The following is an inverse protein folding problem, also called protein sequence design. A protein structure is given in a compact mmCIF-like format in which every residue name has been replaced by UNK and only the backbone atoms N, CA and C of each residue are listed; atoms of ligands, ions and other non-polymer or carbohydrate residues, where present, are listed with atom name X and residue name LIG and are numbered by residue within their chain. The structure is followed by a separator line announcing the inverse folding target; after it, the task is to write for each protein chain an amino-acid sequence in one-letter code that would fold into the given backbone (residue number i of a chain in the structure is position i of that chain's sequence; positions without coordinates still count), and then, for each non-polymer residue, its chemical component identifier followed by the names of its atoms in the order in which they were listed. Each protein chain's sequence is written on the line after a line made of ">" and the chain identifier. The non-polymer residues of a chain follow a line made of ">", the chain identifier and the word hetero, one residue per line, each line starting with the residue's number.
data_IF_205000580190
#
_entry.id   IF_205000580190
#
_cell.length_a   1.000
_cell.length_b   1.000
_cell.length_c   1.000
_cell.angle_alpha   90.00
_cell.angle_beta   90.00
_cell.angle_gamma   90.00
#
_symmetry.space_group_name_H-M   'P 1'
#
loop_
_entity.id
_entity.type
_entity.pdbx_description
1 polymer ?
#
# COMPACT_ATOMS: atom_id res chain seq x y z
N UNK A 1 13.66 -5.18 -14.52
CA UNK A 1 13.76 -6.68 -14.19
C UNK A 1 13.26 -7.37 -15.59
N UNK A 2 14.24 -7.43 -16.75
CA UNK A 2 13.58 -8.07 -17.86
C UNK A 2 13.97 -9.43 -17.98
N UNK A 3 14.93 -9.86 -16.56
CA UNK A 3 15.66 -11.29 -16.86
C UNK A 3 14.74 -11.94 -15.77
N UNK A 4 13.54 -11.18 -15.13
CA UNK A 4 12.75 -11.82 -14.04
C UNK A 4 11.36 -12.40 -14.71
N UNK A 5 11.49 -13.57 -15.83
CA UNK A 5 10.36 -14.00 -16.12
C UNK A 5 9.82 -15.12 -16.22
N UNK A 6 8.55 -15.76 -15.89
CA UNK A 6 8.37 -17.58 -16.30
C UNK A 6 8.58 -17.74 -14.98
N UNK A 7 9.49 -19.05 -15.19
CA UNK A 7 10.18 -19.66 -14.27
C UNK A 7 11.02 -19.13 -13.32
N UNK A 8 11.36 -18.05 -13.45
CA UNK A 8 12.29 -17.40 -12.58
C UNK A 8 11.47 -16.82 -11.22
N UNK A 9 10.59 -17.20 -11.42
CA UNK A 9 9.46 -16.47 -10.13
C UNK A 9 8.82 -17.59 -9.62
N UNK A 10 9.41 -19.34 -10.11
CA UNK A 10 9.10 -20.35 -9.44
C UNK A 10 10.17 -20.76 -8.42
N UNK A 11 10.89 -19.77 -7.85
CA UNK A 11 12.12 -20.25 -7.11
C UNK A 11 11.97 -20.73 -5.77
N UNK A 12 12.05 -21.09 -4.90
CA UNK A 12 11.98 -21.13 -3.34
C UNK A 12 12.36 -19.88 -2.89
N UNK A 13 11.88 -19.51 -2.06
CA UNK A 13 12.17 -18.18 -1.52
C UNK A 13 12.92 -17.87 -1.32
N UNK A 14 13.93 -18.46 -0.63
CA UNK A 14 15.22 -17.98 -0.17
C UNK A 14 16.29 -17.81 -1.58
N UNK A 15 16.01 -18.46 -2.19
CA UNK A 15 16.77 -18.48 -3.60
C UNK A 15 16.27 -17.53 -4.63
N UNK A 16 14.59 -17.38 -4.57
CA UNK A 16 14.17 -15.87 -4.88
C UNK A 16 14.53 -14.63 -4.85
N UNK A 17 14.82 -14.60 -3.16
CA UNK A 17 15.41 -13.56 -2.32
C UNK A 17 16.95 -13.06 -3.13
N UNK A 18 17.73 -14.06 -2.91
CA UNK A 18 18.68 -13.85 -3.68
C UNK A 18 19.37 -13.44 -4.69
N UNK A 19 18.30 -14.12 -6.15
CA UNK A 19 18.12 -13.63 -7.63
C UNK A 19 17.42 -12.10 -7.66
N UNK A 20 16.58 -11.91 -6.77
CA UNK A 20 15.59 -10.32 -6.85
C UNK A 20 17.20 -9.56 -6.57
N UNK A 21 17.74 -9.88 -5.43
CA UNK A 21 19.32 -9.05 -4.74
C UNK A 21 20.12 -8.51 -5.47
N UNK A 22 20.09 -9.25 -7.09
CA UNK A 22 21.09 -9.03 -8.18
C UNK A 22 20.68 -8.06 -9.17
N UNK A 23 19.39 -7.62 -8.92
CA UNK A 23 18.69 -6.14 -9.35
C UNK A 23 19.49 -4.95 -9.19
N UNK A 24 19.65 -4.15 -9.84
CA UNK A 24 20.02 -2.69 -9.60
C UNK A 24 18.62 -2.21 -9.45
N UNK A 25 18.80 -0.31 -8.44
CA UNK A 25 17.87 0.49 -8.42
C UNK A 25 16.64 -0.38 -7.66
N UNK A 26 16.40 -1.23 -7.27
CA UNK A 26 15.44 -1.43 -6.70
C UNK A 26 15.01 -0.50 -5.41
N UNK A 27 13.47 -0.33 -5.00
CA UNK A 27 13.29 0.34 -3.59
C UNK A 27 13.74 -0.50 -2.54
N UNK A 28 13.59 -1.76 -2.39
CA UNK A 28 14.42 -2.32 -1.15
C UNK A 28 15.17 -3.52 -1.60
N UNK A 29 15.65 -4.71 -0.93
CA UNK A 29 16.79 -5.86 -0.78
C UNK A 29 16.26 -6.30 0.52
N UNK A 30 16.69 -7.71 0.18
CA UNK A 30 16.77 -8.80 1.26
C UNK A 30 17.98 -8.55 1.95
N UNK A 31 17.64 -8.36 3.31
CA UNK A 31 18.39 -8.82 4.58
C UNK A 31 19.35 -10.32 4.88
N UNK A 32 17.85 -10.46 5.42
CA UNK A 32 17.75 -12.08 6.26
C UNK A 32 16.53 -12.82 5.28
N UNK A 33 16.56 -13.94 4.59
CA UNK A 33 15.57 -14.53 4.45
C UNK A 33 15.37 -15.73 5.39
N UNK A 34 14.26 -15.45 6.34
CA UNK A 34 13.76 -16.74 7.40
C UNK A 34 12.38 -16.33 7.64
N UNK A 35 12.03 -16.82 7.13
CA UNK A 35 10.15 -17.22 6.82
C UNK A 35 9.55 -15.70 7.43
N UNK A 36 9.11 -15.68 8.83
CA UNK A 36 8.42 -14.63 9.20
C UNK A 36 9.51 -13.56 9.96
N UNK A 37 10.60 -14.20 10.31
CA UNK A 37 11.92 -13.30 10.11
C UNK A 37 12.51 -12.22 9.41
N UNK A 38 12.20 -12.58 7.87
CA UNK A 38 12.06 -11.80 7.10
C UNK A 38 12.14 -10.66 7.09
N UNK A 39 13.76 -10.26 6.90
CA UNK A 39 14.35 -8.30 6.91
C UNK A 39 14.39 -8.01 5.55
N UNK A 40 13.59 -6.72 5.27
CA UNK A 40 14.28 -5.86 3.88
C UNK A 40 14.71 -4.75 3.84
N UNK A 41 15.61 -4.00 3.48
CA UNK A 41 15.91 -3.14 3.52
C UNK A 41 15.89 -1.92 2.78
N UNK A 42 14.92 -1.11 2.62
CA UNK A 42 14.76 0.26 1.93
C UNK A 42 16.09 1.14 1.64
N UNK A 43 16.29 1.26 -0.01
CA UNK A 43 17.30 2.14 0.06
C UNK A 43 17.20 3.37 0.37
N UNK A 44 18.59 3.85 0.42
CA UNK A 44 18.44 5.38 1.01
C UNK A 44 18.05 6.39 0.09
N UNK A 45 18.54 6.40 -0.95
CA UNK A 45 17.37 6.89 -2.07
C UNK A 45 16.08 7.13 -2.46
N UNK A 46 15.77 5.90 -2.36
CA UNK A 46 13.92 5.93 -1.83
C UNK A 46 13.41 5.66 -0.91
N UNK A 47 13.85 6.14 0.17
CA UNK A 47 13.21 6.39 1.44
C UNK A 47 13.22 7.64 1.79
N UNK A 48 14.10 8.31 1.39
CA UNK A 48 14.38 10.04 1.41
C UNK A 48 13.58 10.50 0.12
N UNK A 49 13.42 9.72 -0.88
CA UNK A 49 11.97 10.38 -2.23
C UNK A 49 10.65 9.94 -1.48
N UNK A 50 10.34 8.76 -0.75
CA UNK A 50 9.35 8.83 -0.24
C UNK A 50 8.75 9.43 0.76
N UNK A 51 9.91 9.96 1.66
CA UNK A 51 9.69 11.22 2.90
C UNK A 51 9.51 12.55 2.44
N UNK A 52 9.91 12.46 0.48
CA UNK A 52 9.67 13.92 0.46
C UNK A 52 9.10 14.11 0.03
N UNK A 53 8.01 12.97 -0.69
CA UNK A 53 6.70 13.26 -1.16
C UNK A 53 5.83 12.36 -0.29
N UNK A 54 5.61 12.32 0.62
CA UNK A 54 4.58 11.07 1.23
C UNK A 54 3.38 12.00 1.21
N UNK A 55 3.05 12.92 1.44
CA UNK A 55 1.26 13.80 1.16
C UNK A 55 1.17 13.16 -0.26
N UNK A 56 1.86 13.68 -1.33
CA UNK A 56 1.26 12.96 -2.69
C UNK A 56 1.01 11.37 -2.82
N UNK A 57 2.07 10.82 -2.28
CA UNK A 57 1.96 9.21 -2.47
C UNK A 57 0.86 8.76 -1.27
N UNK A 58 0.45 9.54 0.02
CA UNK A 58 -0.48 9.14 0.81
C UNK A 58 -1.97 9.14 0.17
N UNK A 59 -2.25 10.75 -0.86
CA UNK A 59 -2.98 11.14 -1.27
C UNK A 59 -3.40 9.91 -2.20
N UNK A 60 -2.31 9.45 -3.34
CA UNK A 60 -2.61 8.61 -4.36
C UNK A 60 -3.24 6.96 -3.51
N UNK A 61 -2.52 6.60 -2.72
CA UNK A 61 -3.18 5.42 -1.96
C UNK A 61 -4.37 5.64 -1.72
N UNK A 62 -4.82 6.67 -0.90
CA UNK A 62 -6.32 7.01 -0.43
C UNK A 62 -6.89 7.31 -2.07
N UNK A 63 -6.84 7.46 -2.85
CA UNK A 63 -8.05 7.51 -3.62
C UNK A 63 -7.77 6.44 -4.38
N UNK A 64 -6.62 5.92 -4.57
CA UNK A 64 -6.88 3.93 -5.01
C UNK A 64 -7.78 3.54 -3.90
N UNK A 65 -7.83 3.05 -2.82
CA UNK A 65 -8.65 2.85 -1.54
C UNK A 65 -9.99 3.04 -1.92
N UNK A 66 -10.71 4.50 -2.09
CA UNK A 66 -11.39 5.44 -2.38
C UNK A 66 -12.55 4.59 -3.68
N UNK A 67 -11.38 4.78 -4.55
CA UNK A 67 -12.01 3.84 -5.89
C UNK A 67 -12.28 1.97 -5.75
N UNK A 68 -11.58 1.56 -5.10
CA UNK A 68 -11.55 0.44 -5.16
C UNK A 68 -12.83 0.16 -3.68
N UNK A 69 -12.99 0.33 -2.71
CA UNK A 69 -14.13 0.40 -2.21
C UNK A 69 -15.45 0.67 -2.37
N UNK A 70 -15.69 1.98 -3.51
CA UNK A 70 -16.55 2.48 -4.35
C UNK A 70 -17.08 1.76 -4.92
N UNK A 71 -16.35 0.78 -5.96
CA UNK A 71 -16.02 -0.44 -6.88
C UNK A 71 -17.23 -1.56 -6.21
N UNK A 72 -17.00 -1.53 -5.08
CA UNK A 72 -16.99 -3.09 -3.76
C UNK A 72 -18.75 -2.69 -3.30
N UNK A 73 -18.94 -0.94 -3.79
CA UNK A 73 -20.25 -0.64 -2.56
C UNK A 73 -20.68 0.12 -3.18
N UNK A 74 -21.17 0.11 -4.80
CA UNK A 74 -21.75 1.17 -5.28
C UNK A 74 -23.28 1.44 -5.07
N UNK A 75 -23.99 1.00 -3.48
CA UNK A 75 -24.84 1.35 -3.23
C UNK A 75 -24.45 2.44 -1.84
N UNK A 76 -23.57 2.55 -1.55
CA UNK A 76 -22.71 3.42 -0.64
C UNK A 76 -21.99 4.67 -1.34
N UNK A 77 -23.03 5.74 -0.89
CA UNK A 77 -22.88 7.24 -1.31
C UNK A 77 -21.62 8.12 -0.57
N UNK A 78 -20.97 8.76 -1.00
CA UNK A 78 -19.82 9.24 -0.23
C UNK A 78 -19.27 8.58 1.12
N UNK A 79 -18.02 7.61 0.20
CA UNK A 79 -17.31 6.79 0.84
C UNK A 79 -16.16 6.87 1.27
N UNK A 80 -15.94 8.23 0.67
CA UNK A 80 -14.87 9.14 1.24
C UNK A 80 -15.21 10.01 2.84
N UNK A 81 -16.23 10.00 3.04
CA UNK A 81 -16.92 10.74 4.24
C UNK A 81 -16.88 9.76 5.18
N UNK A 82 -16.75 8.43 4.97
CA UNK A 82 -16.82 7.26 5.78
C UNK A 82 -15.18 6.37 6.21
N UNK A 83 -14.56 6.93 5.41
CA UNK A 83 -13.17 6.36 5.40
C UNK A 83 -11.98 7.00 6.23
N UNK A 84 -12.52 7.85 7.26
CA UNK A 84 -12.04 8.68 8.08
C UNK A 84 -12.94 9.20 9.15
N UNK A 85 -12.74 9.15 10.97
CA UNK A 85 -13.60 9.38 11.83
C UNK A 85 -14.29 10.80 11.82
N UNK A 86 -15.42 11.48 10.95
CA UNK A 86 -15.81 12.79 10.92
C UNK A 86 -15.06 13.90 12.21
N UNK A 87 -13.95 14.59 11.56
CA UNK A 87 -13.32 15.49 12.86
C UNK A 87 -14.37 16.28 13.33
N UNK A 88 -15.63 16.17 13.08
CA UNK A 88 -16.79 16.89 14.19
C UNK A 88 -17.75 15.97 13.90
N UNK A 89 -18.51 15.42 15.20
CA UNK A 89 -19.79 14.50 15.08
C UNK A 89 -21.22 15.95 15.15
N UNK A 90 -21.53 16.11 13.94
CA UNK A 90 -22.38 16.91 13.97
C UNK A 90 -24.12 15.83 14.53
N UNK A 91 -24.35 15.94 15.23
CA UNK A 91 -25.23 15.66 16.32
C UNK A 91 -26.59 15.81 15.29
N UNK A 92 -26.79 16.74 14.36
CA UNK A 92 -28.31 17.53 14.40
C UNK A 92 -28.72 16.61 13.43
N UNK A 93 -28.13 15.44 12.51
CA UNK A 93 -28.88 14.69 11.40
C UNK A 93 -29.82 13.61 12.07
N UNK A 94 -28.88 13.07 13.34
CA UNK A 94 -29.82 12.34 13.79
C UNK A 94 -31.36 12.08 14.57
N UNK A 95 -31.47 13.11 14.20
CA UNK A 95 -33.08 13.91 14.90
C UNK A 95 -34.27 13.66 14.07
N UNK A 96 -33.89 13.52 12.53
CA UNK A 96 -35.25 12.98 11.69
C UNK A 96 -35.00 11.83 11.38
N UNK A 97 -34.74 10.59 11.83
CA UNK A 97 -35.24 9.33 11.78
C UNK A 97 -36.92 9.01 12.91
N UNK A 98 -37.14 9.95 13.85
CA UNK A 98 -38.39 9.30 14.37
C UNK A 98 -39.37 10.64 14.73
N UNK A 99 -40.03 10.26 13.44
CA UNK A 99 -41.61 10.88 13.42
C UNK A 99 -42.19 9.89 11.95
#
# INVERSE_FOLDING_TARGET
>A
MESMKGKEWNRSGKNLAARINQEQRLIYYFLQFLGLDTQIQIQKEWADYIEQNYEIIQGWIELNLIQYLQRRNPSVPGVVDKLFPPRERKLEKVKSIGR
#
